data_IF_562170241495
#
_entry.id   IF_562170241495
#
_cell.length_a   1.000
_cell.length_b   1.000
_cell.length_c   1.000
_cell.angle_alpha   90.00
_cell.angle_beta   90.00
_cell.angle_gamma   90.00
#
_symmetry.space_group_name_H-M   'P 1'
#
loop_
_entity.id
_entity.type
_entity.pdbx_description
1 polymer ?
#
# COMPACT_ATOMS: atom_id res chain seq x y z
N UNK A 1 -59.80 -35.85 14.93
CA UNK A 1 -59.09 -34.29 14.54
C UNK A 1 -59.13 -34.57 12.80
N UNK A 2 -60.20 -34.29 12.26
CA UNK A 2 -60.07 -33.77 10.83
C UNK A 2 -59.57 -32.73 10.72
N UNK A 3 -59.06 -32.91 8.76
CA UNK A 3 -58.92 -31.70 7.97
C UNK A 3 -57.50 -31.72 7.75
N UNK A 4 -57.10 -31.47 6.59
CA UNK A 4 -57.58 -31.06 5.40
C UNK A 4 -56.31 -30.92 3.89
N UNK A 5 -56.54 -32.20 3.47
CA UNK A 5 -55.93 -31.87 2.47
C UNK A 5 -56.72 -31.35 1.32
N UNK A 6 -55.39 -30.40 0.20
CA UNK A 6 -56.16 -29.17 -1.10
C UNK A 6 -55.03 -29.27 -1.71
N UNK A 7 -55.35 -29.60 -2.73
CA UNK A 7 -54.65 -30.35 -4.37
C UNK A 7 -55.13 -28.88 -5.43
N UNK A 8 -54.31 -29.06 -6.29
CA UNK A 8 -54.98 -28.53 -8.03
C UNK A 8 -55.41 -27.30 -8.01
N UNK A 9 -54.94 -26.81 -9.59
CA UNK A 9 -54.60 -27.33 -10.72
C UNK A 9 -53.45 -26.12 -11.41
N UNK A 10 -52.78 -26.74 -12.19
CA UNK A 10 -52.33 -26.02 -13.55
C UNK A 10 -53.36 -25.99 -14.48
N UNK A 11 -53.22 -24.58 -15.30
CA UNK A 11 -54.23 -23.63 -16.68
C UNK A 11 -52.69 -23.03 -17.62
N UNK A 12 -53.08 -23.20 -18.66
CA UNK A 12 -52.45 -22.39 -19.85
C UNK A 12 -53.36 -22.24 -20.40
N UNK A 13 -53.20 -20.81 -21.22
CA UNK A 13 -53.19 -21.17 -22.60
C UNK A 13 -52.78 -19.58 -23.20
N UNK A 14 -51.88 -19.78 -24.14
CA UNK A 14 -51.00 -18.78 -25.17
C UNK A 14 -52.87 -17.57 -25.99
N UNK A 15 -52.07 -16.59 -25.95
CA UNK A 15 -52.73 -15.33 -27.08
C UNK A 15 -51.52 -14.70 -27.40
N UNK A 16 -51.35 -14.87 -28.81
CA UNK A 16 -50.24 -14.12 -29.73
C UNK A 16 -51.81 -12.83 -30.16
N UNK A 17 -51.44 -11.65 -30.68
CA UNK A 17 -51.82 -10.99 -31.21
C UNK A 17 -50.65 -9.02 -31.33
N UNK A 18 -50.61 -9.26 -32.78
CA UNK A 18 -49.73 -8.29 -33.67
C UNK A 18 -50.73 -7.02 -33.19
N UNK A 19 -50.07 -6.03 -32.19
CA UNK A 19 -50.61 -4.61 -33.20
C UNK A 19 -49.85 -3.48 -33.28
N UNK A 20 -49.00 -2.87 -34.59
CA UNK A 20 -48.01 -1.90 -34.87
C UNK A 20 -48.59 -0.44 -34.44
N UNK A 21 -48.68 -0.04 -33.58
CA UNK A 21 -48.95 1.45 -33.73
C UNK A 21 -47.51 2.43 -33.45
N UNK A 22 -47.68 3.13 -34.76
CA UNK A 22 -46.71 4.22 -35.01
C UNK A 22 -46.56 4.89 -33.76
N UNK A 23 -45.67 5.13 -32.97
CA UNK A 23 -45.43 5.96 -31.50
C UNK A 23 -44.14 7.13 -32.36
N UNK A 24 -44.92 8.58 -32.63
CA UNK A 24 -43.90 9.06 -32.77
C UNK A 24 -43.00 9.85 -31.32
N UNK A 25 -41.76 9.55 -31.50
CA UNK A 25 -40.56 9.81 -30.47
C UNK A 25 -40.47 11.03 -30.45
N UNK A 26 -40.91 11.84 -29.34
CA UNK A 26 -40.31 13.24 -28.64
C UNK A 26 -38.89 13.25 -28.13
N UNK A 27 -38.07 14.17 -28.60
CA UNK A 27 -36.55 14.06 -28.33
C UNK A 27 -36.37 14.31 -27.10
N UNK A 28 -35.02 12.89 -26.71
CA UNK A 28 -35.01 12.57 -25.20
C UNK A 28 -34.55 13.48 -24.56
N UNK A 29 -35.17 13.96 -22.86
CA UNK A 29 -34.60 15.07 -22.32
C UNK A 29 -33.01 14.14 -21.65
N UNK A 30 -32.65 15.33 -22.14
CA UNK A 30 -30.91 14.91 -21.58
C UNK A 30 -30.96 14.48 -20.46
N UNK A 31 -30.96 13.09 -20.03
CA UNK A 31 -30.29 12.03 -18.64
C UNK A 31 -29.06 12.85 -18.04
N UNK A 32 -29.57 13.56 -17.19
CA UNK A 32 -28.63 14.08 -16.10
C UNK A 32 -28.49 12.81 -15.14
N UNK A 33 -27.17 11.94 -15.57
CA UNK A 33 -27.24 10.51 -14.99
C UNK A 33 -26.68 11.00 -13.47
N UNK A 34 -28.04 11.31 -12.43
CA UNK A 34 -28.25 11.56 -11.10
C UNK A 34 -27.27 10.79 -10.15
N UNK A 35 -25.72 10.44 -10.47
CA UNK A 35 -25.49 9.72 -9.02
C UNK A 35 -26.08 9.35 -7.89
N UNK A 36 -26.60 8.28 -8.32
CA UNK A 36 -27.38 7.86 -6.87
C UNK A 36 -26.60 7.59 -5.68
N UNK A 37 -25.93 8.14 -4.60
CA UNK A 37 -24.74 7.60 -3.47
C UNK A 37 -26.42 7.24 -2.88
N UNK A 38 -26.63 6.01 -3.13
CA UNK A 38 -27.12 5.72 -2.09
C UNK A 38 -26.78 6.45 -0.29
N UNK A 39 -27.53 6.51 0.52
CA UNK A 39 -27.52 7.13 1.86
C UNK A 39 -26.15 5.66 2.83
N UNK A 40 -25.24 5.99 3.12
CA UNK A 40 -25.06 4.87 3.90
C UNK A 40 -25.49 4.41 5.06
N UNK A 41 -25.92 3.37 4.76
CA UNK A 41 -26.70 2.35 5.95
C UNK A 41 -26.05 2.73 6.90
N UNK A 42 -26.45 3.15 8.68
CA UNK A 42 -26.23 3.19 9.36
C UNK A 42 -25.46 1.98 10.22
N UNK A 43 -24.13 1.88 10.39
CA UNK A 43 -23.80 0.72 10.86
C UNK A 43 -23.41 0.91 12.37
N UNK A 44 -24.30 0.07 13.35
CA UNK A 44 -24.09 -0.01 14.86
C UNK A 44 -22.51 0.07 15.18
N UNK A 45 -22.32 1.14 15.81
CA UNK A 45 -20.38 0.62 16.42
C UNK A 45 -20.16 -1.02 16.70
N UNK A 46 -20.59 -1.18 17.15
CA UNK A 46 -20.25 -2.92 17.04
C UNK A 46 -20.23 -3.77 15.75
N UNK A 47 -20.49 -3.30 14.71
CA UNK A 47 -20.01 -3.91 13.52
C UNK A 47 -18.75 -3.30 13.19
N UNK A 48 -18.38 -2.10 13.38
CA UNK A 48 -17.18 -1.82 13.27
C UNK A 48 -15.69 -2.73 13.96
N UNK A 49 -16.23 -3.39 15.03
CA UNK A 49 -15.58 -4.29 15.43
C UNK A 49 -15.40 -5.75 15.10
N UNK A 50 -15.92 -6.32 14.06
CA UNK A 50 -16.22 -7.84 13.52
C UNK A 50 -14.69 -8.41 13.02
N UNK A 51 -13.95 -7.55 12.18
CA UNK A 51 -13.05 -8.17 10.96
C UNK A 51 -11.72 -7.59 11.97
N UNK A 52 -10.86 -8.20 12.62
CA UNK A 52 -9.78 -7.96 12.99
C UNK A 52 -8.85 -8.10 11.48
N UNK A 53 -7.71 -6.86 11.58
CA UNK A 53 -6.51 -7.33 10.56
C UNK A 53 -5.20 -7.21 10.94
N UNK A 54 -4.03 -7.73 10.90
CA UNK A 54 -2.67 -7.40 11.18
C UNK A 54 -1.80 -6.13 10.45
N UNK A 55 -1.94 -5.03 11.42
CA UNK A 55 -0.51 -4.02 10.82
C UNK A 55 0.60 -4.51 11.35
N UNK A 56 1.37 -4.91 9.82
CA UNK A 56 2.82 -5.40 10.15
C UNK A 56 3.78 -3.79 9.83
N UNK A 57 4.67 -3.26 10.79
CA UNK A 57 5.22 -2.11 10.67
C UNK A 57 6.75 -2.67 10.91
N UNK A 58 7.75 -1.31 10.86
CA UNK A 58 9.08 -1.97 10.83
C UNK A 58 10.11 -1.82 9.90
N UNK A 59 11.45 -1.51 9.73
CA UNK A 59 12.20 -2.19 8.88
C UNK A 59 12.01 -3.87 8.42
N UNK A 60 11.97 -5.05 9.13
CA UNK A 60 11.40 -6.10 9.04
C UNK A 60 10.53 -6.59 9.23
N UNK A 61 9.08 -6.03 8.88
CA UNK A 61 7.63 -6.26 9.30
C UNK A 61 7.59 -6.53 10.52
N UNK A 62 8.20 -6.47 11.87
CA UNK A 62 8.15 -7.11 12.70
C UNK A 62 7.54 -7.20 13.73
N UNK A 63 6.71 -5.50 13.88
CA UNK A 63 6.21 -5.35 14.89
C UNK A 63 4.98 -5.18 14.16
N UNK A 64 3.54 -5.65 15.08
CA UNK A 64 2.42 -6.13 14.63
C UNK A 64 1.32 -5.83 15.65
N UNK A 65 0.13 -4.70 14.68
CA UNK A 65 -0.60 -4.31 15.90
C UNK A 65 -2.26 -4.80 15.36
N UNK A 66 -2.86 -4.51 15.80
CA UNK A 66 -4.22 -5.24 15.42
C UNK A 66 -5.39 -4.39 15.53
N UNK A 67 -6.14 -4.52 13.90
CA UNK A 67 -7.21 -3.26 13.99
C UNK A 67 -8.32 -3.95 13.09
N UNK A 68 -9.15 -3.02 13.54
CA UNK A 68 -10.35 -3.27 12.97
C UNK A 68 -10.74 -3.46 11.18
N UNK A 69 -10.71 -3.80 10.28
CA UNK A 69 -10.66 -3.60 8.62
C UNK A 69 -11.99 -2.33 8.17
N UNK A 70 -13.22 -2.67 9.19
CA UNK A 70 -14.21 -1.86 8.87
C UNK A 70 -14.35 -0.36 9.07
N UNK A 71 -13.27 0.18 10.05
CA UNK A 71 -12.66 1.16 11.01
C UNK A 71 -11.80 1.87 9.94
N UNK A 72 -10.91 1.18 9.45
CA UNK A 72 -9.91 1.68 8.62
C UNK A 72 -10.98 1.87 7.18
N UNK A 73 -11.71 1.22 6.57
CA UNK A 73 -12.58 1.65 5.97
C UNK A 73 -13.31 2.92 5.86
N UNK A 74 -13.71 2.82 6.50
CA UNK A 74 -14.66 3.95 7.16
C UNK A 74 -14.23 5.29 6.64
N UNK A 75 -12.52 5.64 7.27
CA UNK A 75 -11.36 6.29 7.10
C UNK A 75 -10.66 6.41 6.10
N UNK A 76 -10.85 5.42 5.04
CA UNK A 76 -9.88 5.27 3.76
C UNK A 76 -10.46 4.62 2.55
N UNK A 77 -10.68 5.62 1.69
CA UNK A 77 -11.69 5.22 0.38
C UNK A 77 -10.61 3.47 -0.35
N UNK A 78 -9.58 4.04 -0.30
CA UNK A 78 -8.49 3.25 -0.90
C UNK A 78 -7.84 1.53 -0.26
N UNK A 79 -8.37 2.17 0.98
CA UNK A 79 -8.32 0.38 2.06
C UNK A 79 -9.59 -0.06 1.85
N UNK A 80 -10.85 0.59 1.37
CA UNK A 80 -11.97 -0.24 1.15
C UNK A 80 -12.03 -0.71 -0.29
N UNK A 81 -11.86 0.15 -1.15
CA UNK A 81 -11.62 -0.43 -2.43
C UNK A 81 -10.78 -1.80 -2.84
N UNK A 82 -9.61 -1.86 -1.87
CA UNK A 82 -8.26 -2.97 -1.76
C UNK A 82 -9.07 -3.64 -0.65
N UNK A 83 -9.59 -3.81 0.08
CA UNK A 83 -10.09 -4.96 0.77
C UNK A 83 -11.58 -5.44 -0.40
N UNK A 84 -12.11 -4.55 -0.53
CA UNK A 84 -13.21 -5.12 -1.89
C UNK A 84 -12.71 -6.29 -2.32
N UNK A 85 -11.49 -5.50 -3.24
CA UNK A 85 -10.93 -6.52 -4.35
C UNK A 85 -10.35 -7.57 -3.92
N UNK A 86 -9.88 -7.62 -2.50
CA UNK A 86 -9.36 -8.91 -1.60
C UNK A 86 -10.17 -9.57 -1.68
N UNK A 87 -11.78 -9.50 -1.75
CA UNK A 87 -12.56 -10.38 -1.20
C UNK A 87 -12.53 -11.96 -1.69
N UNK A 88 -12.67 -12.40 -2.82
CA UNK A 88 -12.43 -13.70 -3.53
C UNK A 88 -11.61 -14.15 -2.88
N UNK A 89 -10.38 -13.75 -2.92
CA UNK A 89 -9.08 -14.00 -2.75
C UNK A 89 -9.10 -14.49 -1.46
N UNK A 90 -9.31 -13.88 -0.55
CA UNK A 90 -9.85 -13.95 1.03
C UNK A 90 -10.56 -15.66 1.13
N UNK A 91 -11.10 -15.85 0.52
CA UNK A 91 -11.86 -16.68 0.70
C UNK A 91 -11.15 -18.31 -0.07
N UNK A 92 -10.09 -17.96 -1.00
CA UNK A 92 -9.48 -18.84 -1.24
C UNK A 92 -7.86 -19.16 -0.36
N UNK A 93 -7.81 -18.38 0.56
CA UNK A 93 -6.88 -18.42 1.47
C UNK A 93 -7.41 -19.03 2.95
N UNK A 94 -8.50 -18.82 2.96
CA UNK A 94 -9.67 -19.81 4.09
C UNK A 94 -9.98 -20.94 3.90
N UNK A 95 -9.87 -21.18 2.51
CA UNK A 95 -10.27 -22.53 2.05
C UNK A 95 -9.09 -23.29 2.03
N UNK A 96 -8.12 -22.97 1.84
CA UNK A 96 -6.21 -23.58 1.53
C UNK A 96 -5.64 -23.87 3.13
N UNK A 97 -6.23 -22.40 4.26
CA UNK A 97 -6.12 -22.74 5.26
C UNK A 97 -6.42 -24.26 5.76
N UNK A 98 -7.99 -23.82 5.80
CA UNK A 98 -8.70 -24.83 6.32
C UNK A 98 -8.59 -26.56 6.02
N UNK A 99 -7.62 -26.64 4.38
CA UNK A 99 -7.02 -27.75 4.12
C UNK A 99 -5.93 -28.00 4.20
N UNK A 100 -5.10 -27.04 4.83
CA UNK A 100 -3.75 -27.15 5.62
C UNK A 100 -3.75 -28.21 6.77
N UNK A 101 -4.96 -27.15 7.80
CA UNK A 101 -5.05 -27.69 9.15
C UNK A 101 -5.68 -29.03 9.17
N UNK A 102 -6.96 -29.09 8.19
CA UNK A 102 -7.31 -30.40 8.46
C UNK A 102 -6.22 -31.67 7.93
N UNK A 103 -5.41 -31.70 7.31
CA UNK A 103 -4.45 -32.45 6.80
C UNK A 103 -3.11 -32.04 8.29
N UNK A 104 -2.90 -31.40 8.81
CA UNK A 104 -2.02 -30.74 9.97
C UNK A 104 -2.37 -31.98 11.22
N UNK A 105 -3.64 -32.15 11.43
CA UNK A 105 -4.28 -33.03 12.34
C UNK A 105 -3.77 -34.74 12.04
N UNK A 106 -3.33 -34.89 10.77
CA UNK A 106 -2.43 -36.38 10.53
C UNK A 106 -1.51 -35.90 10.68
N UNK A 107 -0.62 -35.22 10.87
CA UNK A 107 0.88 -35.06 10.68
C UNK A 107 1.56 -34.95 12.04
N UNK A 108 0.33 -33.63 12.86
CA UNK A 108 0.53 -33.18 14.25
C UNK A 108 0.02 -33.18 15.26
N UNK A 109 0.35 -33.27 16.59
CA UNK A 109 1.59 -34.26 16.72
C UNK A 109 1.92 -35.18 16.20
N UNK A 110 3.16 -35.57 15.46
CA UNK A 110 3.82 -36.20 14.74
C UNK A 110 3.06 -37.47 15.29
N UNK A 111 2.04 -37.66 14.28
CA UNK A 111 1.18 -39.48 14.23
C UNK A 111 1.68 -40.00 13.85
N UNK A 112 2.26 -41.10 14.16
CA UNK A 112 3.55 -42.33 13.50
C UNK A 112 2.30 -43.09 12.91
N UNK A 113 2.74 -43.85 12.09
CA UNK A 113 2.82 -44.80 11.39
C UNK A 113 1.30 -45.73 11.57
N UNK A 114 2.26 -46.21 12.89
CA UNK A 114 1.26 -47.11 13.92
C UNK A 114 -0.01 -46.53 14.39
N UNK A 115 -0.03 -45.59 14.90
CA UNK A 115 -1.32 -44.96 15.05
C UNK A 115 -2.24 -44.45 14.04
N UNK A 116 -1.53 -43.70 12.86
CA UNK A 116 -2.55 -43.72 12.04
C UNK A 116 -3.31 -44.93 11.08
N UNK A 117 -2.48 -46.01 11.85
CA UNK A 117 -3.19 -47.30 10.75
C UNK A 117 -4.15 -47.50 12.01
N UNK A 118 -4.13 -47.64 13.21
CA UNK A 118 -4.79 -48.38 13.85
C UNK A 118 -6.13 -47.53 14.53
N UNK A 119 -5.96 -46.25 14.06
CA UNK A 119 -7.34 -45.28 14.54
C UNK A 119 -7.81 -45.31 13.19
N UNK A 120 -7.74 -45.79 11.80
CA UNK A 120 -8.08 -45.71 10.58
C UNK A 120 -8.00 -44.92 9.57
N UNK A 121 -7.31 -43.90 9.89
CA UNK A 121 -7.16 -42.52 9.34
C UNK A 121 -6.90 -42.16 7.97
N UNK A 122 -7.08 -42.99 7.65
CA UNK A 122 -7.32 -43.49 6.02
C UNK A 122 -8.46 -42.82 5.36
N UNK A 123 -9.42 -43.25 6.33
CA UNK A 123 -10.32 -42.92 5.73
C UNK A 123 -11.26 -41.40 5.91
N UNK A 124 -10.42 -40.69 6.19
CA UNK A 124 -10.61 -39.12 6.57
C UNK A 124 -9.64 -38.46 5.44
N UNK A 125 -8.64 -39.08 5.58
CA UNK A 125 -7.46 -38.51 5.27
C UNK A 125 -7.87 -38.21 3.87
N UNK A 126 -7.75 -39.67 2.91
CA UNK A 126 -8.42 -39.66 1.26
C UNK A 126 -8.95 -38.66 0.73
N UNK A 127 -10.46 -38.30 1.48
CA UNK A 127 -11.14 -37.11 1.05
C UNK A 127 -10.19 -36.06 0.73
N UNK A 128 -9.34 -35.62 1.77
CA UNK A 128 -8.41 -34.12 1.74
C UNK A 128 -7.64 -34.43 0.21
N UNK A 129 -7.17 -35.47 0.49
CA UNK A 129 -6.42 -35.53 -0.70
C UNK A 129 -6.84 -35.37 -2.20
N UNK A 130 -8.27 -35.82 -2.12
CA UNK A 130 -9.22 -36.03 -3.47
C UNK A 130 -9.14 -34.31 -3.85
N UNK A 131 -10.07 -33.69 -2.31
CA UNK A 131 -10.32 -32.14 -2.33
C UNK A 131 -9.03 -31.47 -2.96
N UNK A 132 -7.85 -31.56 -2.37
CA UNK A 132 -6.53 -30.92 -2.95
C UNK A 132 -6.32 -31.10 -4.26
N UNK A 133 -6.19 -32.41 -5.19
CA UNK A 133 -6.33 -32.81 -6.53
C UNK A 133 -7.03 -32.20 -6.97
N UNK A 134 -8.88 -32.42 -7.06
CA UNK A 134 -9.78 -32.03 -7.76
C UNK A 134 -9.91 -30.34 -7.49
N UNK A 135 -9.77 -29.27 -6.59
CA UNK A 135 -10.08 -28.38 -6.29
C UNK A 135 -9.44 -27.44 -5.06
N UNK A 136 -7.91 -27.75 -5.83
CA UNK A 136 -7.19 -26.46 -4.71
C UNK A 136 -7.48 -25.11 -5.05
N UNK A 137 -7.52 -24.32 -4.03
CA UNK A 137 -8.27 -22.51 -4.39
C UNK A 137 -7.53 -22.17 -4.97
N UNK A 138 -6.13 -22.50 -5.49
CA UNK A 138 -5.47 -21.60 -6.34
C UNK A 138 -4.94 -22.02 -7.41
N UNK A 139 -5.52 -21.62 -8.52
CA UNK A 139 -5.29 -22.27 -9.95
C UNK A 139 -3.52 -22.68 -9.98
N UNK A 140 -2.68 -21.38 -9.87
CA UNK A 140 -1.67 -21.11 -10.31
C UNK A 140 -0.48 -22.75 -9.40
N UNK A 141 -1.14 -23.29 -8.62
CA UNK A 141 -0.31 -24.56 -7.70
C UNK A 141 -1.07 -25.42 -8.20
N UNK A 142 -2.20 -25.75 -8.53
CA UNK A 142 -2.85 -26.84 -8.66
C UNK A 142 -2.25 -28.06 -9.75
N UNK A 143 -1.30 -27.53 -10.47
CA UNK A 143 -0.29 -28.19 -11.12
C UNK A 143 0.59 -29.22 -10.36
N UNK A 144 1.31 -28.27 -9.62
CA UNK A 144 2.55 -29.00 -8.81
C UNK A 144 1.62 -29.60 -8.01
N UNK A 145 0.66 -29.50 -7.06
CA UNK A 145 -0.13 -30.33 -6.83
C UNK A 145 -0.98 -31.86 -6.65
N UNK A 146 -1.33 -31.41 -7.90
CA UNK A 146 -1.65 -32.86 -9.36
C UNK A 146 -0.48 -33.54 -9.30
N UNK A 147 0.16 -33.23 -9.87
CA UNK A 147 2.09 -33.83 -9.99
C UNK A 147 2.42 -34.34 -8.76
N UNK A 148 2.76 -33.69 -7.39
CA UNK A 148 3.03 -34.74 -6.07
C UNK A 148 2.10 -35.92 -5.82
N UNK A 149 0.85 -35.34 -5.79
CA UNK A 149 0.21 -36.69 -5.72
C UNK A 149 0.09 -37.57 -6.49
N UNK A 150 0.51 -37.47 -8.26
CA UNK A 150 0.88 -38.88 -8.57
C UNK A 150 2.03 -38.87 -8.41
N UNK A 151 2.93 -38.42 -8.25
CA UNK A 151 4.81 -38.65 -7.73
C UNK A 151 4.01 -39.58 -6.68
N UNK A 152 4.02 -39.32 -5.79
CA UNK A 152 4.04 -39.77 -4.35
C UNK A 152 3.00 -41.17 -4.32
N UNK A 153 1.97 -41.09 -5.17
CA UNK A 153 1.08 -42.45 -5.50
C UNK A 153 2.04 -43.27 -6.24
N UNK A 154 2.79 -43.07 -7.34
CA UNK A 154 3.11 -43.80 -7.80
C UNK A 154 4.41 -44.21 -7.06
N UNK A 155 5.21 -43.65 -6.27
CA UNK A 155 6.02 -43.91 -5.62
C UNK A 155 5.71 -45.27 -4.67
N UNK A 156 4.17 -45.53 -3.97
CA UNK A 156 3.74 -45.97 -2.87
C UNK A 156 3.91 -47.19 -3.45
N UNK A 157 2.77 -47.32 -4.55
CA UNK A 157 3.04 -48.39 -5.55
C UNK A 157 4.02 -49.54 -5.31
N UNK A 158 5.23 -48.87 -6.20
CA UNK A 158 6.40 -49.28 -6.60
C UNK A 158 6.77 -49.71 -4.81
N UNK A 159 6.85 -49.24 -3.52
CA UNK A 159 7.27 -49.70 -2.60
C UNK A 159 6.29 -50.26 -1.89
N UNK A 160 5.33 -50.88 -3.15
CA UNK A 160 4.50 -52.03 -2.48
C UNK A 160 3.69 -51.92 -0.83
N UNK A 161 3.29 -50.58 -1.21
CA UNK A 161 2.30 -49.73 0.33
C UNK A 161 1.03 -50.05 0.09
N UNK A 162 0.24 -50.64 -1.09
CA UNK A 162 -0.38 -51.13 -1.39
C UNK A 162 -1.71 -52.25 -0.40
N UNK A 163 -2.75 -51.95 -0.69
CA UNK A 163 -3.88 -53.00 0.62
C UNK A 163 -3.83 -54.55 -0.52
N UNK A 164 -3.38 -55.11 0.43
CA UNK A 164 -3.50 -57.24 -0.08
C UNK A 164 -4.36 -57.61 -1.34
N UNK A 165 -3.61 -58.15 -1.89
CA UNK A 165 -3.67 -58.59 -3.35
C UNK A 165 -4.66 -57.21 -4.77
N UNK A 166 -4.01 -56.25 -4.11
CA UNK A 166 -4.31 -55.66 -4.95
C UNK A 166 -3.40 -54.79 -5.54
N UNK A 167 -2.02 -55.41 -5.62
CA UNK A 167 -0.60 -54.86 -6.20
C UNK A 167 -1.00 -55.28 -7.73
N UNK A 168 -1.29 -55.78 -7.99
CA UNK A 168 -1.04 -56.00 -9.85
C UNK A 168 -2.19 -55.27 -10.36
N UNK A 169 -3.01 -55.13 -9.45
CA UNK A 169 -4.42 -53.92 -10.15
C UNK A 169 -3.77 -52.68 -10.02
N UNK A 170 -2.95 -52.27 -8.92
CA UNK A 170 -2.69 -50.86 -8.87
C UNK A 170 -1.67 -50.36 -10.05
N UNK A 171 -1.04 -51.34 -10.11
CA UNK A 171 0.23 -51.32 -11.42
C UNK A 171 -0.26 -50.93 -12.57
N UNK A 172 -1.77 -51.68 -13.01
CA UNK A 172 -2.25 -51.03 -14.04
C UNK A 172 -3.12 -50.38 -14.50
N UNK A 173 -3.65 -50.02 -13.02
CA UNK A 173 -4.35 -48.90 -13.24
C UNK A 173 -4.05 -47.54 -13.49
N UNK A 174 -4.21 -46.90 -14.53
CA UNK A 174 -4.09 -45.84 -15.08
C UNK A 174 -4.76 -44.32 -13.96
N UNK A 175 -5.94 -44.65 -13.85
CA UNK A 175 -6.80 -43.51 -13.20
C UNK A 175 -6.23 -43.12 -11.25
N UNK A 176 -5.33 -42.13 -11.47
CA UNK A 176 -5.28 -41.73 -10.12
C UNK A 176 -5.94 -41.95 -8.78
N UNK A 177 -7.28 -41.50 -9.35
CA UNK A 177 -8.75 -41.74 -8.19
C UNK A 177 -9.01 -42.99 -7.77
N UNK A 178 -8.99 -44.23 -8.59
CA UNK A 178 -9.11 -45.34 -8.28
C UNK A 178 -7.54 -45.96 -7.95
N UNK A 179 -6.53 -45.58 -8.73
CA UNK A 179 -5.19 -46.01 -7.97
C UNK A 179 -4.49 -45.53 -6.58
N UNK A 180 -5.23 -44.63 -5.59
CA UNK A 180 -5.05 -44.07 -4.58
C UNK A 180 -6.03 -44.67 -3.69
N UNK A 181 -6.94 -45.03 -3.75
CA UNK A 181 -8.00 -46.43 -3.04
C UNK A 181 -7.79 -47.63 -3.23
N UNK A 182 -6.22 -48.09 -3.98
CA UNK A 182 -5.46 -49.19 -3.48
C UNK A 182 -4.49 -49.26 -2.71
N UNK A 183 -4.01 -48.10 -2.07
CA UNK A 183 -2.00 -47.67 -1.15
C UNK A 183 -3.39 -47.78 0.35
N UNK A 184 -2.72 -48.66 0.93
CA UNK A 184 -2.56 -48.95 2.10
C UNK A 184 -2.64 -47.74 3.65
N UNK A 185 -3.22 -47.62 4.62
CA UNK A 185 -3.15 -46.84 5.59
C UNK A 185 -1.81 -46.45 5.88
N UNK A 186 -0.65 -46.85 5.85
CA UNK A 186 0.80 -46.32 5.55
C UNK A 186 1.44 -45.69 4.37
N UNK A 187 1.39 -45.82 3.58
CA UNK A 187 1.40 -45.39 1.75
C UNK A 187 0.21 -44.23 2.43
N UNK A 188 -0.76 -43.80 2.25
CA UNK A 188 -1.93 -42.70 2.85
C UNK A 188 -1.26 -42.06 3.75
N UNK A 189 -0.55 -42.32 4.54
CA UNK A 189 -0.09 -41.23 5.55
C UNK A 189 1.19 -40.62 5.52
N UNK A 190 2.13 -41.71 4.03
CA UNK A 190 3.31 -40.58 3.49
C UNK A 190 2.80 -39.92 2.37
N UNK A 191 1.86 -40.28 1.89
CA UNK A 191 1.08 -39.34 0.42
C UNK A 191 0.77 -38.00 1.41
N UNK A 192 0.06 -37.74 2.19
CA UNK A 192 -0.99 -36.38 3.26
C UNK A 192 0.18 -35.61 3.93
N UNK A 193 1.85 -36.21 4.29
CA UNK A 193 2.36 -35.83 5.09
C UNK A 193 3.64 -35.09 4.35
N UNK A 194 3.69 -35.38 3.28
CA UNK A 194 4.54 -35.32 1.44
C UNK A 194 3.99 -33.67 1.34
N UNK A 195 2.40 -34.04 0.93
CA UNK A 195 1.16 -33.23 0.38
C UNK A 195 1.04 -31.91 1.66
N UNK A 196 1.09 -32.05 2.64
CA UNK A 196 0.81 -30.92 3.68
C UNK A 196 2.09 -30.23 3.92
N UNK A 197 3.51 -30.84 3.92
CA UNK A 197 4.76 -30.40 3.44
C UNK A 197 4.51 -29.36 2.20
N UNK A 198 4.16 -29.57 1.06
CA UNK A 198 4.00 -29.01 -0.05
C UNK A 198 3.14 -27.56 0.18
N UNK A 199 1.92 -27.53 0.65
CA UNK A 199 0.78 -26.81 0.75
C UNK A 199 1.08 -25.68 2.03
N UNK A 200 2.55 -26.00 2.96
CA UNK A 200 3.13 -25.55 3.81
C UNK A 200 4.17 -24.43 2.97
N UNK A 201 4.99 -24.99 1.81
CA UNK A 201 5.73 -24.19 1.52
C UNK A 201 4.87 -23.35 0.60
N UNK A 202 4.20 -23.76 -0.30
CA UNK A 202 3.35 -22.64 -1.27
C UNK A 202 2.82 -21.57 -0.16
N UNK A 203 2.17 -21.51 0.72
CA UNK A 203 1.85 -20.79 1.97
C UNK A 203 2.72 -20.00 2.21
N UNK A 204 3.86 -20.19 2.44
CA UNK A 204 5.07 -19.43 2.90
C UNK A 204 5.36 -18.54 1.66
N UNK A 205 5.09 -19.03 -0.11
CA UNK A 205 6.06 -18.38 -0.93
C UNK A 205 4.44 -17.36 -1.38
N UNK A 206 3.21 -17.53 -0.63
CA UNK A 206 2.15 -16.29 -1.02
C UNK A 206 2.16 -15.61 0.56
N UNK A 207 2.87 -15.68 1.67
CA UNK A 207 2.94 -14.54 2.41
C UNK A 207 4.07 -13.85 1.90
N UNK A 208 5.37 -14.33 0.91
CA UNK A 208 6.30 -13.39 0.20
C UNK A 208 5.87 -12.99 -0.49
N UNK A 209 5.19 -13.26 -1.55
CA UNK A 209 4.56 -12.85 -2.47
C UNK A 209 3.27 -11.47 -2.19
N UNK A 210 2.59 -11.80 -1.23
CA UNK A 210 2.03 -10.68 -0.36
C UNK A 210 2.58 -9.28 -0.10
N UNK A 211 4.42 -9.34 -0.26
CA UNK A 211 4.72 -7.92 0.32
C UNK A 211 4.89 -6.74 -0.76
N UNK A 212 5.03 -7.49 -1.76
CA UNK A 212 4.76 -6.53 -3.28
C UNK A 212 3.22 -6.64 -3.85
N UNK A 213 2.27 -7.77 -3.50
CA UNK A 213 0.67 -6.90 -3.93
C UNK A 213 0.31 -6.47 -2.48
N UNK A 214 -0.62 -5.09 -2.58
CA UNK A 214 -0.91 -5.03 -1.17
C UNK A 214 -2.76 -5.65 -1.24
N UNK A 215 -3.12 -5.93 -2.60
CA UNK A 215 -4.36 -6.78 -2.54
C UNK A 215 -4.09 -7.94 -2.12
N UNK A 216 -3.49 -8.78 -2.29
CA UNK A 216 -3.05 -10.30 -1.65
C UNK A 216 -2.45 -9.81 -0.36
N UNK A 217 -1.68 -8.75 0.29
CA UNK A 217 -2.04 -8.72 1.80
C UNK A 217 -3.04 -8.21 2.47
N UNK A 218 -3.95 -7.58 1.54
CA UNK A 218 -5.08 -7.42 2.42
C UNK A 218 -6.20 -8.73 2.29
N UNK A 219 -6.02 -9.67 1.22
CA UNK A 219 -6.92 -10.78 1.33
C UNK A 219 -6.27 -11.86 2.76
N UNK A 220 -4.93 -11.84 2.76
CA UNK A 220 -4.37 -12.98 4.19
C UNK A 220 -4.36 -11.68 5.38
N UNK A 221 -5.24 -10.66 5.40
CA UNK A 221 -5.76 -9.70 6.67
C UNK A 221 -4.89 -9.06 6.95
N UNK A 222 -3.90 -8.69 6.28
CA UNK A 222 -2.78 -7.81 6.30
C UNK A 222 -2.52 -6.45 6.00
N UNK A 223 -2.05 -5.71 6.18
CA UNK A 223 -1.74 -4.23 5.58
C UNK A 223 0.12 -4.22 6.27
N UNK A 224 0.90 -4.08 5.19
CA UNK A 224 2.37 -3.91 5.42
C UNK A 224 2.45 -3.04 4.87
N UNK A 225 3.53 -2.33 6.21
CA UNK A 225 4.16 -1.30 6.04
C UNK A 225 5.69 -0.78 6.40
N UNK A 226 6.54 -0.85 5.14
CA UNK A 226 8.15 -1.56 5.37
C UNK A 226 8.08 -0.14 5.94
N UNK A 227 9.27 -0.08 7.09
CA UNK A 227 10.09 0.86 7.11
C UNK A 227 9.52 2.31 7.95
N UNK A 228 7.44 2.01 8.58
CA UNK A 228 7.05 3.06 9.46
C UNK A 228 7.42 2.18 10.85
N UNK A 229 7.45 3.28 11.47
CA UNK A 229 8.07 3.19 12.64
C UNK A 229 6.53 2.61 13.63
N UNK A 230 6.95 1.89 14.72
CA UNK A 230 5.50 1.72 15.38
C UNK A 230 4.52 2.32 15.98
N UNK A 231 5.27 3.66 16.80
CA UNK A 231 4.25 4.92 17.24
C UNK A 231 4.05 5.65 16.49
N UNK A 232 4.18 5.78 15.17
CA UNK A 232 3.16 6.20 13.81
C UNK A 232 2.20 5.99 13.68
N UNK A 233 2.35 4.44 13.51
CA UNK A 233 1.16 3.54 13.25
C UNK A 233 0.44 3.39 14.43
N UNK A 234 0.29 3.56 15.73
CA UNK A 234 -0.43 3.47 16.89
C UNK A 234 -0.92 4.95 16.72
N UNK A 235 -0.12 5.81 16.54
CA UNK A 235 -0.49 7.16 16.21
C UNK A 235 -2.07 7.83 15.85
N UNK A 236 -2.06 6.85 14.23
CA UNK A 236 -2.91 6.72 12.95
C UNK A 236 -3.93 5.71 13.64
N UNK A 237 -3.71 4.28 14.30
CA UNK A 237 -4.70 3.64 14.95
C UNK A 237 -5.29 4.39 15.97
N UNK A 238 -5.21 5.16 16.89
CA UNK A 238 -5.23 5.78 18.06
C UNK A 238 -6.78 7.21 17.31
N UNK A 239 -6.21 7.53 16.21
CA UNK A 239 -7.03 8.54 15.81
C UNK A 239 -8.35 8.12 15.03
N UNK A 240 -8.16 6.55 14.40
CA UNK A 240 -9.09 6.34 13.92
C UNK A 240 -9.86 5.90 14.74
N UNK A 241 -9.50 4.88 16.19
CA UNK A 241 -10.53 4.45 16.76
C UNK A 241 -11.17 5.41 17.59
N UNK A 242 -10.54 7.02 18.18
CA UNK A 242 -10.71 7.90 19.14
C UNK A 242 -11.30 9.06 18.26
N UNK A 243 -10.87 9.21 16.90
CA UNK A 243 -11.11 10.75 15.56
C UNK A 243 -10.50 11.95 17.09
N UNK A 244 -9.17 11.44 17.73
CA UNK A 244 -8.00 12.44 18.80
C UNK A 244 -7.07 12.82 18.29
N UNK A 245 -6.67 13.43 17.59
CA UNK A 245 -5.06 13.64 17.45
C UNK A 245 -4.20 14.18 17.65
N UNK A 246 -3.24 13.88 18.58
CA UNK A 246 -2.07 14.67 19.33
C UNK A 246 -0.96 14.46 19.29
N UNK A 247 -0.05 14.99 18.87
CA UNK A 247 1.52 15.09 18.30
C UNK A 247 1.90 16.46 18.66
N UNK A 248 3.27 16.39 19.10
CA UNK A 248 3.77 17.53 19.12
C UNK A 248 5.00 17.30 18.74
N UNK A 249 5.61 16.44 18.46
CA UNK A 249 6.61 16.09 17.82
C UNK A 249 6.17 16.04 16.71
N UNK A 250 7.39 17.57 15.62
CA UNK A 250 7.53 17.89 14.08
C UNK A 250 7.56 16.42 13.39
N UNK A 251 8.73 15.53 13.19
CA UNK A 251 8.93 14.79 13.52
C UNK A 251 7.97 13.74 12.68
N UNK A 252 7.82 13.36 13.82
CA UNK A 252 6.32 11.91 14.25
C UNK A 252 4.81 12.62 13.63
N UNK A 253 4.65 13.98 13.17
CA UNK A 253 3.91 14.89 12.95
C UNK A 253 3.74 14.06 10.99
N UNK A 254 5.36 14.81 10.67
CA UNK A 254 5.62 14.37 9.18
C UNK A 254 5.21 12.91 8.75
N UNK A 255 5.98 12.19 9.79
CA UNK A 255 5.60 10.89 9.65
C UNK A 255 4.40 10.39 9.47
N UNK A 256 3.55 10.95 10.33
CA UNK A 256 1.85 10.70 10.32
C UNK A 256 1.26 10.57 9.26
N UNK A 257 1.83 12.41 8.69
CA UNK A 257 1.29 12.77 7.25
C UNK A 257 1.36 11.87 6.19
N UNK A 258 2.88 11.29 6.29
CA UNK A 258 3.37 10.58 5.28
C UNK A 258 2.36 9.01 5.40
N UNK A 259 2.13 8.56 6.51
CA UNK A 259 1.57 7.51 6.45
C UNK A 259 -0.38 7.57 6.38
N UNK A 260 -0.58 8.15 7.14
CA UNK A 260 -1.86 9.12 6.37
C UNK A 260 -2.16 8.97 5.11
N UNK A 261 -1.55 9.63 4.28
CA UNK A 261 -1.10 9.75 3.02
C UNK A 261 -1.09 8.48 1.88
N UNK A 262 -0.33 8.05 2.59
CA UNK A 262 0.27 6.42 2.02
C UNK A 262 -1.25 5.48 2.39
N UNK A 263 -1.64 5.50 3.53
CA UNK A 263 -3.29 4.76 3.89
C UNK A 263 -4.12 5.59 2.98
N UNK A 264 -4.21 6.64 2.36
CA UNK A 264 -5.57 7.22 1.89
C UNK A 264 -6.66 7.67 2.93
N UNK A 265 -5.95 8.08 3.89
CA UNK A 265 -6.97 8.47 5.29
C UNK A 265 -6.55 10.08 5.00
N UNK A 266 -7.62 10.79 4.30
CA UNK A 266 -7.45 11.96 3.93
C UNK A 266 -7.94 13.22 4.65
N UNK A 267 -8.65 12.96 5.31
CA UNK A 267 -8.98 13.70 6.55
C UNK A 267 -7.65 13.69 7.77
N UNK A 268 -7.12 12.57 8.38
CA UNK A 268 -5.94 12.70 8.97
C UNK A 268 -4.55 13.80 8.40
N UNK A 269 -4.46 12.82 7.28
CA UNK A 269 -3.60 13.59 6.56
C UNK A 269 -3.75 15.05 6.19
N UNK A 270 -4.90 15.86 5.73
CA UNK A 270 -5.27 17.17 6.04
C UNK A 270 -5.09 17.74 7.39
N UNK A 271 -5.75 17.24 8.67
CA UNK A 271 -5.29 17.82 9.57
C UNK A 271 -3.79 18.14 10.12
N UNK A 272 -2.97 16.64 9.65
CA UNK A 272 -1.35 16.84 9.66
C UNK A 272 -0.87 17.79 9.11
N UNK A 273 -1.34 17.91 7.78
CA UNK A 273 -0.56 19.10 6.75
C UNK A 273 -0.67 20.54 7.50
N UNK A 274 -2.32 20.73 7.79
CA UNK A 274 -2.22 21.83 8.07
C UNK A 274 -1.94 22.57 9.38
N UNK A 275 -1.65 21.56 10.32
CA UNK A 275 -0.56 21.90 11.53
C UNK A 275 0.98 21.74 10.97
N UNK A 276 1.31 20.96 10.50
CA UNK A 276 2.71 21.63 9.73
C UNK A 276 2.40 22.89 9.10
N UNK A 277 1.83 23.24 8.26
CA UNK A 277 1.99 24.38 7.35
C UNK A 277 1.89 25.75 8.56
N UNK A 278 1.12 25.45 9.27
CA UNK A 278 0.79 26.66 10.37
C UNK A 278 1.71 26.78 10.95
N UNK A 279 2.21 26.26 11.44
CA UNK A 279 2.91 26.15 12.64
C UNK A 279 4.48 26.63 12.18
N UNK A 280 4.97 26.49 11.14
CA UNK A 280 6.20 26.92 10.33
C UNK A 280 5.85 28.48 9.64
N UNK A 281 4.75 28.22 9.07
CA UNK A 281 4.61 29.34 8.32
C UNK A 281 4.48 30.59 9.57
N UNK A 282 3.55 30.50 11.02
CA UNK A 282 3.90 31.29 11.75
C UNK A 282 5.14 31.35 12.46
N UNK A 283 5.91 30.34 12.99
CA UNK A 283 7.01 30.38 13.37
C UNK A 283 7.98 31.80 12.15
N UNK A 284 7.85 31.25 11.22
CA UNK A 284 9.12 32.14 10.06
C UNK A 284 8.60 33.12 10.37
N UNK A 285 7.39 33.80 10.43
CA UNK A 285 6.93 35.36 10.45
C UNK A 285 7.05 35.97 11.35
N UNK A 286 7.21 35.53 12.42
CA UNK A 286 7.41 35.64 14.16
C UNK A 286 8.81 35.83 14.15
N UNK A 287 9.36 34.80 13.37
CA UNK A 287 11.28 35.28 13.11
C UNK A 287 11.69 36.73 12.27
N UNK A 288 10.97 36.55 11.40
CA UNK A 288 10.91 37.92 10.48
C UNK A 288 10.68 38.91 11.15
N UNK A 289 9.72 39.09 11.81
CA UNK A 289 8.85 40.26 12.70
C UNK A 289 10.07 40.59 13.50
N UNK A 290 10.73 39.75 14.05
CA UNK A 290 11.58 40.16 15.59
C UNK A 290 13.05 40.20 14.54
N UNK A 291 13.61 39.86 13.60
CA UNK A 291 14.63 39.95 13.24
C UNK A 291 15.78 39.30 13.07
N UNK A 292 14.92 37.60 13.13
CA UNK A 292 15.53 36.41 13.41
C UNK A 292 15.50 35.97 11.99
N UNK A 293 17.39 35.68 11.15
CA UNK A 293 17.05 35.18 10.06
C UNK A 293 16.45 33.94 9.64
N UNK A 294 16.30 33.50 8.74
CA UNK A 294 15.55 32.01 8.25
C UNK A 294 16.81 31.20 8.60
N UNK A 295 18.01 31.52 8.44
CA UNK A 295 19.50 30.74 8.82
C UNK A 295 19.47 30.74 9.98
N UNK A 296 19.39 31.60 10.91
CA UNK A 296 19.52 30.78 12.80
C UNK A 296 17.86 29.96 12.43
N UNK A 297 16.78 30.02 11.89
CA UNK A 297 15.50 29.16 12.43
C UNK A 297 15.80 27.45 11.83
N UNK A 298 16.43 27.82 10.91
CA UNK A 298 17.03 26.25 10.86
C UNK A 298 18.36 25.67 11.29
N UNK A 299 18.71 26.53 12.27
CA UNK A 299 20.11 26.16 13.05
C UNK A 299 21.21 25.87 12.46
N UNK A 300 21.51 27.04 11.51
CA UNK A 300 22.79 27.31 10.30
C UNK A 300 23.19 28.54 10.73
N UNK A 301 22.44 29.66 11.79
CA UNK A 301 23.09 30.89 12.08
C UNK A 301 23.49 31.10 13.91
N UNK A 302 23.69 32.09 14.06
CA UNK A 302 23.35 32.58 15.70
C UNK A 302 22.29 32.81 15.98
N UNK A 303 21.59 32.19 16.98
CA UNK A 303 19.91 32.34 17.39
C UNK A 303 19.22 30.85 17.71
N UNK A 304 17.98 31.23 18.22
CA UNK A 304 17.27 30.33 18.83
C UNK A 304 17.07 29.48 16.93
N UNK A 305 16.83 27.79 17.10
CA UNK A 305 16.29 27.29 16.18
C UNK A 305 15.07 26.68 16.19
N UNK A 306 14.62 26.27 15.72
CA UNK A 306 13.19 26.02 15.17
C UNK A 306 12.55 24.60 14.85
N UNK A 307 13.09 23.96 15.82
CA UNK A 307 12.44 22.45 15.01
C UNK A 307 11.74 21.83 14.04
N UNK A 308 10.05 22.32 14.40
CA UNK A 308 9.07 22.23 13.37
C UNK A 308 10.03 22.83 12.06
N UNK A 309 10.32 24.00 11.72
CA UNK A 309 10.78 24.59 10.44
C UNK A 309 11.96 23.91 10.00
N UNK A 310 12.94 24.02 10.24
CA UNK A 310 13.84 22.57 10.28
C UNK A 310 13.44 21.08 9.97
N UNK A 311 12.04 20.82 10.75
CA UNK A 311 12.05 19.22 9.83
C UNK A 311 11.06 19.42 8.48
N UNK A 312 10.30 20.86 8.62
CA UNK A 312 9.68 20.81 7.27
C UNK A 312 10.95 20.88 6.34
N UNK A 313 11.71 21.91 6.04
CA UNK A 313 12.31 22.45 5.35
C UNK A 313 13.08 21.55 4.86
N UNK A 314 13.84 20.28 5.85
CA UNK A 314 14.40 19.17 5.63
C UNK A 314 13.81 18.33 4.58
N UNK A 315 12.61 17.89 4.88
CA UNK A 315 11.87 17.09 4.16
C UNK A 315 10.93 17.52 2.38
N UNK A 316 11.31 18.75 2.61
CA UNK A 316 10.70 19.52 1.71
C UNK A 316 11.34 19.35 0.37
N UNK A 317 12.66 19.65 0.53
CA UNK A 317 14.27 19.80 -0.01
C UNK A 317 14.56 18.42 -0.64
N UNK A 318 14.06 17.23 0.44
CA UNK A 318 14.88 16.01 -0.21
C UNK A 318 14.11 15.10 -0.32
N UNK A 319 12.02 14.77 0.47
CA UNK A 319 11.62 13.86 -0.31
C UNK A 319 11.01 14.51 -1.77
N UNK A 320 10.23 13.38 -2.60
CA UNK A 320 9.75 13.54 -3.55
C UNK A 320 8.23 13.55 -3.38
N UNK A 321 7.95 13.12 -2.11
CA UNK A 321 6.15 12.89 -2.23
C UNK A 321 5.75 14.05 -1.11
N UNK A 322 6.61 15.09 -0.97
CA UNK A 322 6.30 16.29 -0.19
C UNK A 322 4.88 16.94 -0.37
N UNK A 323 3.78 17.33 0.13
CA UNK A 323 2.74 17.94 -0.57
C UNK A 323 2.84 19.40 -1.15
N UNK A 324 2.47 19.52 -1.93
CA UNK A 324 2.97 21.08 -2.66
C UNK A 324 2.61 21.91 -1.98
N UNK A 325 2.25 22.33 -0.79
CA UNK A 325 1.64 23.15 0.39
C UNK A 325 2.42 23.83 1.20
N UNK A 326 3.42 22.59 1.53
CA UNK A 326 4.56 22.38 2.34
C UNK A 326 5.96 23.21 1.42
N UNK A 327 5.78 22.54 0.18
CA UNK A 327 6.89 22.72 -0.98
C UNK A 327 6.59 24.17 -1.17
N UNK A 328 5.92 24.87 -1.66
CA UNK A 328 5.10 26.15 -2.23
C UNK A 328 6.11 26.84 -0.59
N UNK A 329 5.49 26.38 0.34
CA UNK A 329 5.88 27.51 1.61
C UNK A 329 7.59 27.62 1.74
N UNK A 330 7.97 26.27 1.36
CA UNK A 330 9.98 26.55 1.54
C UNK A 330 10.09 27.16 0.68
N UNK A 331 9.35 26.67 -0.93
CA UNK A 331 10.48 27.62 -2.02
C UNK A 331 10.19 29.20 -1.85
N UNK A 332 8.79 29.46 -1.61
CA UNK A 332 8.57 31.08 -0.74
C UNK A 332 9.51 31.32 -0.39
N UNK A 333 9.66 31.18 0.65
CA UNK A 333 10.71 31.64 1.50
C UNK A 333 12.35 31.40 1.27
N UNK A 334 12.37 30.43 1.21
CA UNK A 334 13.76 30.48 0.69
C UNK A 334 13.95 31.38 -0.68
N UNK A 335 13.28 31.61 -1.55
CA UNK A 335 13.46 33.05 -2.55
C UNK A 335 13.27 34.23 -2.07
N UNK A 336 12.85 34.56 -1.25
CA UNK A 336 12.83 35.68 -0.59
C UNK A 336 14.03 36.18 0.47
N UNK A 337 14.32 34.98 1.30
CA UNK A 337 15.56 35.01 2.12
C UNK A 337 16.90 34.62 1.68
N UNK A 338 17.24 33.80 0.94
CA UNK A 338 18.38 32.80 0.67
C UNK A 338 19.17 33.49 0.21
N UNK A 339 20.53 33.72 0.85
CA UNK A 339 21.63 34.46 0.90
C UNK A 339 22.64 32.58 0.33
N UNK A 340 23.61 33.35 0.21
CA UNK A 340 25.27 32.78 -0.31
C UNK A 340 25.58 31.70 0.59
N UNK A 341 25.39 31.68 1.37
CA UNK A 341 25.62 31.10 2.55
C UNK A 341 25.25 29.95 3.16
N UNK A 342 23.49 30.11 2.76
CA UNK A 342 22.30 29.75 3.78
C UNK A 342 22.38 28.03 2.67
N UNK A 343 22.80 28.96 1.19
CA UNK A 343 22.42 27.83 -0.17
C UNK A 343 23.30 26.79 0.12
N UNK A 344 25.11 27.21 0.11
CA UNK A 344 25.38 26.12 0.60
C UNK A 344 25.13 25.16 1.56
N UNK A 345 24.80 25.28 2.64
CA UNK A 345 24.25 24.57 3.18
C UNK A 345 23.24 23.70 2.75
N UNK A 346 22.29 24.38 2.15
CA UNK A 346 21.14 23.41 1.65
C UNK A 346 21.07 22.39 0.25
N UNK A 347 21.92 22.86 -0.31
CA UNK A 347 22.24 22.70 -1.86
C UNK A 347 22.13 21.31 -2.25
N UNK A 348 23.36 20.50 -1.03
CA UNK A 348 23.20 19.22 -0.98
C UNK A 348 21.97 17.95 -0.78
N UNK A 349 20.86 18.90 -0.37
CA UNK A 349 19.46 18.23 0.59
C UNK A 349 18.58 18.51 -0.81
N UNK A 350 18.89 19.48 -1.07
CA UNK A 350 17.60 19.88 -2.12
C UNK A 350 17.67 18.81 -3.27
N UNK A 351 16.83 18.36 -3.79
CA UNK A 351 16.91 17.38 -4.76
C UNK A 351 16.07 18.73 -6.34
N UNK A 352 16.84 17.87 -7.32
CA UNK A 352 16.91 18.72 -8.35
C UNK A 352 15.57 19.43 -8.95
N UNK A 353 14.87 18.97 -8.72
CA UNK A 353 13.11 19.54 -8.99
C UNK A 353 12.84 20.69 -7.98
N UNK A 354 13.06 20.89 -6.68
CA UNK A 354 13.03 21.65 -6.05
C UNK A 354 14.01 22.66 -5.89
N UNK A 355 15.65 22.49 -6.50
CA UNK A 355 16.30 23.30 -6.85
C UNK A 355 15.50 24.02 -7.89
N UNK A 356 15.24 23.58 -9.17
CA UNK A 356 14.68 25.03 -10.42
C UNK A 356 13.72 25.48 -10.08
N UNK A 357 12.59 24.88 -8.69
CA UNK A 357 11.69 25.57 -8.28
C UNK A 357 12.10 27.17 -7.70
N UNK A 358 13.20 26.66 -6.43
CA UNK A 358 13.42 28.16 -6.00
C UNK A 358 14.06 28.87 -6.95
N UNK A 359 14.99 28.17 -7.98
CA UNK A 359 15.74 29.39 -8.57
C UNK A 359 14.54 30.14 -9.67
N UNK A 360 13.61 29.73 -10.33
CA UNK A 360 12.62 30.04 -10.46
C UNK A 360 11.59 31.12 -9.96
N UNK A 361 11.19 30.90 -8.32
CA UNK A 361 10.50 31.74 -7.79
C UNK A 361 11.73 32.97 -7.44
N UNK A 362 12.82 32.71 -7.10
CA UNK A 362 14.27 34.04 -7.10
C UNK A 362 13.98 34.61 -7.95
N UNK A 363 14.03 34.23 -9.65
CA UNK A 363 13.88 35.11 -10.64
C UNK A 363 12.43 35.96 -10.70
N UNK A 364 11.56 35.09 -10.67
CA UNK A 364 10.02 35.88 -10.41
C UNK A 364 10.24 37.27 -9.29
N UNK A 365 10.34 36.79 -8.01
CA UNK A 365 10.88 38.19 -7.05
C UNK A 365 11.60 39.09 -7.44
N UNK A 366 12.72 38.59 -8.16
CA UNK A 366 13.35 39.93 -8.52
C UNK A 366 12.29 41.02 -9.61
N UNK A 367 12.03 40.01 -10.63
CA UNK A 367 11.12 41.04 -11.62
C UNK A 367 10.03 41.66 -11.50
N UNK A 368 9.44 41.25 -10.05
CA UNK A 368 8.44 41.89 -8.98
C UNK A 368 9.31 42.96 -8.88
N UNK A 369 10.23 42.98 -8.09
CA UNK A 369 10.68 44.57 -7.32
C UNK A 369 11.87 45.37 -8.32
N UNK A 370 12.15 44.82 -9.55
CA UNK A 370 12.44 45.79 -10.32
C UNK A 370 10.94 46.55 -10.98
N UNK A 371 9.97 45.78 -10.93
CA UNK A 371 8.55 46.88 -11.40
C UNK A 371 8.38 47.65 -10.78
N UNK A 372 8.61 47.64 -9.75
CA UNK A 372 7.80 48.62 -8.26
C UNK A 372 8.60 49.89 -7.66
N UNK A 373 9.76 49.70 -8.52
CA UNK A 373 10.74 50.72 -8.59
C UNK A 373 11.38 51.58 -9.79
N UNK A 374 10.46 51.70 -10.32
CA UNK A 374 10.25 52.37 -11.77
C UNK A 374 11.38 54.23 -11.62
N UNK A 375 10.65 54.50 -10.31
CA UNK A 375 11.09 56.00 -10.40
C UNK A 375 12.62 56.77 -9.91
N UNK A 376 13.70 55.77 -9.15
CA UNK A 376 14.66 55.70 -8.99
C UNK A 376 16.29 56.01 -10.44
N UNK A 377 15.91 55.51 -11.41
CA UNK A 377 16.71 55.92 -12.31
C UNK A 377 16.96 57.20 -13.15
N UNK A 378 16.21 58.26 -12.69
CA UNK A 378 16.18 59.48 -13.47
C UNK A 378 17.35 60.18 -12.94
N UNK A 379 18.88 59.62 -13.50
CA UNK A 379 20.26 60.13 -13.19
C UNK A 379 20.32 60.30 -14.42
N UNK A 380 20.16 61.96 -14.79
CA UNK A 380 20.34 62.41 -16.02
C UNK A 380 22.11 62.10 -15.85
N UNK A 381 22.91 62.08 -17.37
CA UNK A 381 23.88 62.09 -17.30
C UNK A 381 24.34 63.59 -17.46
N UNK A 382 24.99 64.07 -16.26
CA UNK A 382 25.71 65.36 -16.55
C UNK A 382 26.96 64.90 -17.87
N UNK A 383 26.76 65.32 -18.60
CA UNK A 383 27.76 65.72 -19.57
C UNK A 383 28.85 66.69 -19.17
N UNK A 384 30.06 65.94 -18.73
CA UNK A 384 31.11 66.91 -18.54
C UNK A 384 32.93 66.44 -18.74
N UNK A 385 33.22 66.84 -19.74
CA UNK A 385 34.49 66.36 -20.17
C UNK A 385 35.59 64.97 -19.53
N UNK A 386 36.30 64.63 -20.52
CA UNK A 386 37.13 65.79 -21.14
C UNK A 386 38.03 64.93 -22.29
N UNK A 387 38.06 65.49 -23.59
CA UNK A 387 39.42 64.85 -24.68
C UNK A 387 40.84 64.97 -23.91
N UNK A 388 41.29 63.84 -24.19
CA UNK A 388 42.57 63.88 -23.85
C UNK A 388 43.37 62.82 -25.41
N UNK A 389 43.72 63.14 -26.45
CA UNK A 389 44.32 63.00 -27.40
C UNK A 389 46.42 62.26 -27.03
N UNK A 390 46.71 61.30 -27.62
CA UNK A 390 48.01 60.81 -27.72
C UNK A 390 48.58 61.09 -26.95
N UNK A 391 49.19 59.82 -26.82
CA UNK A 391 50.45 59.10 -27.35
C UNK A 391 50.58 57.23 -27.42
N UNK A 392 51.13 56.76 -28.33
CA UNK A 392 51.75 55.72 -28.75
C UNK A 392 53.21 55.79 -27.74
N UNK A 393 53.47 54.71 -27.31
CA UNK A 393 55.30 54.40 -26.97
C UNK A 393 55.07 52.29 -27.03
N UNK A 394 55.54 51.48 -28.11
CA UNK A 394 56.41 50.56 -27.85
C UNK A 394 56.55 49.69 -26.82
N UNK A 395 56.62 48.46 -27.16
CA UNK A 395 57.47 47.04 -26.52
C UNK A 395 56.86 46.43 -25.29
N UNK A 396 57.14 45.01 -25.90
CA UNK A 396 57.64 43.76 -25.52
C UNK A 396 58.11 43.36 -24.10
N UNK A 397 57.42 42.41 -23.32
CA UNK A 397 58.09 41.26 -23.40
C UNK A 397 56.83 39.90 -22.76
N UNK A 398 57.35 38.63 -23.14
CA UNK A 398 56.77 37.26 -22.65
C UNK A 398 57.62 37.21 -21.26
N UNK A 399 56.65 36.29 -20.56
CA UNK A 399 56.74 35.25 -19.87
C UNK A 399 56.14 34.03 -19.81
N UNK A 400 57.12 32.79 -19.98
CA UNK A 400 57.07 31.79 -20.03
C UNK A 400 56.08 31.03 -18.67
N UNK A 401 55.88 29.83 -19.14
CA UNK A 401 55.54 28.84 -18.70
C UNK A 401 55.21 28.28 -16.76
N UNK A 402 54.85 27.56 -16.48
CA UNK A 402 54.84 25.49 -16.50
C UNK A 402 53.50 25.63 -15.75
N UNK A 403 53.50 24.38 -16.20
CA UNK A 403 52.51 23.09 -15.71
C UNK A 403 53.16 22.79 -14.32
N UNK A 404 51.79 22.08 -13.57
CA UNK A 404 51.86 21.24 -12.52
C UNK A 404 50.93 20.66 -12.26
#
# INVERSE_FOLDING_TARGET
>A
MDQQSLSTPSATPSGDSTKEAISYEPPSPIVISSSSSEPDEFKPHQMLMQTPITIECGKNLSEKLTVHEELLCCHSRLLEQRFFAAKDMRQQYEQAKTLRDQMAAYVFPEVTKVQFEARSCEKRALPLIIRAYDSYPFPDHVKDIRKKIDEETGEQVRLKKVKARMLQTAIREEDWKVRIMYIDSRGVHAIIGELFGLLHRLNKQEIVSAREDPVRAAAQKRILLPGVEKNTAELVMQWVYQGKFECKNPQQLYNTLQLATQLGIEALSEICLTRLYNAAHDSIQNAMMTGITLKSLLGYGPGPSDNMVGVIFKHALQDHDTPQRIQDLVVHFLATELDTELWAKLKDLANHSITVQIIDAMLGYRQQVGKENPDDNSIKPEDDFTKYEHEEVHEASPIHLKDG
#
